data_IF_820694205006
#
_entry.id   IF_820694205006
#
_cell.length_a   1.000
_cell.length_b   1.000
_cell.length_c   1.000
_cell.angle_alpha   90.00
_cell.angle_beta   90.00
_cell.angle_gamma   90.00
#
_symmetry.space_group_name_H-M   'P 1'
#
loop_
_entity.id
_entity.type
_entity.pdbx_description
1 polymer ?
#
# COMPACT_ATOMS: atom_id res chain seq x y z
N UNK A 1 -17.48 3.85 -7.31
CA UNK A 1 -16.32 3.30 -6.01
C UNK A 1 -14.58 4.51 -6.83
N UNK A 2 -13.85 3.79 -5.89
CA UNK A 2 -12.47 4.95 -6.16
C UNK A 2 -11.50 3.37 -6.52
N UNK A 3 -10.23 3.82 -7.21
CA UNK A 3 -9.02 2.88 -7.46
C UNK A 3 -7.91 3.69 -6.79
N UNK A 4 -7.16 3.48 -6.15
CA UNK A 4 -6.23 4.11 -5.61
C UNK A 4 -4.93 3.67 -5.88
N UNK A 5 -4.12 4.04 -5.80
CA UNK A 5 -2.84 3.86 -6.15
C UNK A 5 -1.42 4.61 -5.38
N UNK A 6 -0.67 4.18 -4.62
CA UNK A 6 -0.08 4.69 -3.62
C UNK A 6 1.47 4.08 -3.98
N UNK A 7 2.34 4.95 -4.10
CA UNK A 7 3.73 3.97 -4.09
C UNK A 7 4.60 4.43 -2.41
N UNK A 8 5.58 3.44 -2.27
CA UNK A 8 5.95 3.66 -0.64
C UNK A 8 7.82 3.53 -1.63
N UNK A 9 8.66 4.44 -1.33
CA UNK A 9 10.11 4.47 -2.33
C UNK A 9 11.19 4.79 -0.46
N UNK A 10 11.96 4.28 -1.49
CA UNK A 10 13.37 3.75 -0.41
C UNK A 10 13.19 2.48 0.30
N UNK A 11 12.42 1.60 -0.12
CA UNK A 11 12.33 0.28 0.79
C UNK A 11 13.32 -0.16 0.44
N UNK A 12 13.81 -0.80 1.61
CA UNK A 12 14.96 -1.73 1.40
C UNK A 12 14.69 -2.87 0.36
N UNK A 13 15.39 -3.56 -0.11
CA UNK A 13 15.86 -4.37 -1.56
C UNK A 13 15.60 -5.45 -0.59
N UNK A 14 16.49 -5.92 0.79
CA UNK A 14 16.52 -7.38 1.46
C UNK A 14 14.93 -7.52 1.91
N UNK A 15 14.24 -6.17 2.55
CA UNK A 15 12.92 -7.07 2.98
C UNK A 15 11.78 -6.96 1.82
N UNK A 16 11.75 -5.69 0.60
CA UNK A 16 10.68 -5.32 0.16
C UNK A 16 9.79 -6.80 -0.74
N UNK A 17 10.28 -7.42 -1.03
CA UNK A 17 9.34 -8.69 -1.62
C UNK A 17 8.82 -9.51 -0.42
N UNK A 18 9.18 -9.52 0.36
CA UNK A 18 8.85 -10.13 1.71
C UNK A 18 7.04 -9.43 2.47
N UNK A 19 7.60 -8.28 2.62
CA UNK A 19 6.83 -7.09 3.35
C UNK A 19 5.19 -6.66 2.26
N UNK A 20 5.78 -6.64 0.55
CA UNK A 20 4.65 -7.07 -0.20
C UNK A 20 3.64 -8.09 -0.28
N UNK A 21 4.20 -9.12 0.06
CA UNK A 21 3.40 -10.18 0.38
C UNK A 21 2.57 -9.91 1.75
N UNK A 22 3.01 -9.90 2.84
CA UNK A 22 2.82 -9.94 4.19
C UNK A 22 1.98 -8.43 4.57
N UNK A 23 1.72 -7.18 3.83
CA UNK A 23 1.23 -6.41 3.65
C UNK A 23 -0.34 -7.16 2.62
N UNK A 24 -0.01 -7.30 1.83
CA UNK A 24 -1.27 -7.85 0.79
C UNK A 24 -2.05 -8.95 1.47
N UNK A 25 -1.70 -9.82 2.09
CA UNK A 25 -2.23 -11.05 3.34
C UNK A 25 -2.76 -9.85 4.15
N UNK A 26 -2.23 -8.93 5.02
CA UNK A 26 -2.83 -8.16 6.20
C UNK A 26 -3.94 -7.39 5.46
N UNK A 27 -4.05 -6.58 4.49
CA UNK A 27 -5.00 -5.69 3.81
C UNK A 27 -6.22 -6.80 3.84
N UNK A 28 -6.37 -8.63 3.16
CA UNK A 28 -7.04 -9.45 3.09
C UNK A 28 -7.65 -9.50 4.24
N UNK A 29 -7.09 -9.77 5.52
CA UNK A 29 -7.64 -10.04 6.46
C UNK A 29 -8.06 -9.21 7.79
N UNK A 30 -7.79 -7.76 7.32
CA UNK A 30 -7.99 -6.86 8.58
C UNK A 30 -8.36 -5.87 7.99
N UNK A 31 -8.79 -5.29 6.55
CA UNK A 31 -8.98 -4.15 6.12
C UNK A 31 -10.56 -4.63 5.01
N UNK A 32 -11.60 -4.92 5.58
CA UNK A 32 -12.69 -5.63 4.77
C UNK A 32 -12.89 -4.71 4.04
N UNK A 33 -12.81 -3.44 4.10
CA UNK A 33 -13.93 -2.38 3.82
C UNK A 33 -12.82 -1.80 2.22
N UNK A 34 -11.57 -3.05 1.56
CA UNK A 34 -10.41 -2.69 1.06
C UNK A 34 -10.95 -3.67 0.20
N UNK A 35 -10.98 -3.56 -1.15
CA UNK A 35 -11.17 -4.68 -2.28
C UNK A 35 -10.41 -4.88 -3.35
N UNK A 36 -10.09 -5.64 -3.86
CA UNK A 36 -8.98 -5.78 -5.31
C UNK A 36 -8.07 -5.47 -4.61
N UNK A 37 -7.27 -5.73 -3.25
CA UNK A 37 -6.03 -5.59 -3.07
C UNK A 37 -5.15 -5.66 -3.32
N UNK A 38 -3.78 -5.30 -4.38
CA UNK A 38 -2.54 -5.71 -4.89
C UNK A 38 -1.36 -5.25 -4.09
N UNK A 39 -0.61 -5.88 -3.68
CA UNK A 39 0.71 -5.11 -3.34
C UNK A 39 2.19 -5.82 -4.41
N UNK A 40 2.49 -5.18 -4.30
CA UNK A 40 4.20 -5.21 -5.02
C UNK A 40 5.18 -4.72 -4.86
N UNK A 41 6.12 -5.45 -5.24
CA UNK A 41 7.61 -4.56 -4.66
C UNK A 41 8.59 -4.92 -6.16
N UNK A 42 8.88 -3.75 -6.49
CA UNK A 42 9.87 -3.32 -8.09
C UNK A 42 10.98 -2.46 -7.60
N UNK A 43 12.43 -3.02 -7.47
CA UNK A 43 13.43 -2.55 -7.45
C UNK A 43 13.74 -1.77 -6.02
N UNK A 44 13.17 -0.81 -5.58
CA UNK A 44 13.33 -0.43 -4.04
C UNK A 44 12.07 0.87 -4.30
N UNK A 45 10.64 -0.20 -4.67
CA UNK A 45 9.46 0.83 -4.76
C UNK A 45 8.62 -0.54 -4.56
N UNK A 46 7.66 -0.41 -3.12
CA UNK A 46 6.73 -1.04 -2.84
C UNK A 46 5.11 -0.14 -3.25
N UNK A 47 4.29 -0.88 -4.48
CA UNK A 47 3.23 -0.44 -4.80
C UNK A 47 2.04 -1.03 -4.43
N UNK A 48 1.01 -0.08 -3.71
CA UNK A 48 -0.35 -0.87 -3.33
C UNK A 48 -1.55 -0.46 -3.98
N UNK A 49 -1.89 -1.14 -4.84
CA UNK A 49 -3.33 -0.90 -5.23
C UNK A 49 -5.02 -1.40 -4.76
N UNK A 50 -5.30 -0.61 -4.57
CA UNK A 50 -6.88 -0.93 -3.36
C UNK A 50 -8.22 -0.13 -3.92
N UNK A 51 -9.30 -0.53 -3.98
CA UNK A 51 -10.49 -0.58 -4.33
C UNK A 51 -11.57 -0.27 -3.23
N UNK A 52 -12.02 0.96 -2.90
CA UNK A 52 -13.20 1.40 -1.97
C UNK A 52 -14.12 2.44 -2.07
N UNK A 53 -14.93 2.63 -1.58
CA UNK A 53 -16.32 3.96 -2.10
C UNK A 53 -16.17 5.13 -1.34
N UNK A 54 -15.06 5.19 -0.02
CA UNK A 54 -14.75 6.36 0.67
C UNK A 54 -13.97 7.04 0.73
N UNK A 55 -12.77 6.59 0.02
CA UNK A 55 -11.64 7.82 -0.01
C UNK A 55 -11.13 8.46 -1.16
N UNK A 56 -11.89 9.02 -1.69
CA UNK A 56 -11.93 9.91 -2.86
C UNK A 56 -10.35 10.62 -2.74
N UNK A 57 -9.73 10.92 -2.12
CA UNK A 57 -8.09 11.77 -1.59
C UNK A 57 -7.17 10.96 -1.42
N UNK A 58 -7.28 9.09 -1.36
CA UNK A 58 -6.35 8.17 -0.94
C UNK A 58 -5.65 8.54 0.44
N UNK A 59 -6.13 9.25 1.08
CA UNK A 59 -5.53 9.53 2.82
C UNK A 59 -5.68 8.92 3.46
N UNK A 60 -7.16 7.96 3.81
CA UNK A 60 -7.45 6.62 4.27
C UNK A 60 -6.31 5.41 4.14
N UNK A 61 -6.35 4.90 2.84
CA UNK A 61 -5.59 4.05 2.63
C UNK A 61 -4.24 4.23 2.43
N UNK A 62 -3.88 5.18 2.24
CA UNK A 62 -2.28 6.02 2.51
C UNK A 62 -1.81 5.97 4.10
N UNK A 63 -2.61 6.35 5.34
CA UNK A 63 -2.66 5.99 6.50
C UNK A 63 -2.06 4.56 6.73
N UNK A 64 -3.41 3.38 6.26
CA UNK A 64 -3.22 2.21 6.75
C UNK A 64 -1.99 1.63 5.73
N UNK A 65 -1.36 1.89 5.08
CA UNK A 65 -0.40 1.41 4.10
C UNK A 65 0.89 1.57 5.01
N UNK A 66 0.86 2.87 5.04
CA UNK A 66 2.07 3.80 6.05
C UNK A 66 2.10 2.23 7.53
N UNK A 67 0.81 2.27 8.63
CA UNK A 67 0.64 1.68 9.17
C UNK A 67 1.25 -0.12 9.09
N UNK A 68 0.72 -0.46 8.07
CA UNK A 68 1.78 -1.91 7.36
C UNK A 68 2.94 -2.15 7.28
N UNK A 69 3.62 -0.77 6.24
CA UNK A 69 4.76 -1.06 6.30
C UNK A 69 5.31 -0.55 7.43
N UNK A 70 5.41 0.06 8.74
CA UNK A 70 6.03 -0.30 9.70
C UNK A 70 5.96 -1.20 10.62
N UNK A 71 4.58 -2.07 10.21
CA UNK A 71 4.76 -3.25 10.69
C UNK A 71 5.39 -4.58 9.95
N UNK A 72 5.52 -4.63 8.80
CA UNK A 72 6.51 -5.18 8.21
C UNK A 72 7.89 -5.31 7.66
N UNK A 73 8.08 -3.93 7.93
CA UNK A 73 9.41 -3.86 7.53
C UNK A 73 10.67 -3.35 8.80
N UNK A 74 10.69 -4.55 9.97
CA UNK A 74 11.61 -3.70 10.80
C UNK A 74 12.57 -3.16 10.78
N UNK A 75 13.73 -2.97 9.45
CA UNK A 75 15.13 -1.68 9.72
C UNK A 75 14.08 -0.74 9.52
N UNK A 76 14.63 0.57 10.26
CA UNK A 76 14.56 1.65 9.79
C UNK A 76 15.26 2.22 8.27
N UNK A 77 14.36 2.97 7.42
CA UNK A 77 14.68 3.89 5.92
C UNK A 77 13.72 4.98 6.14
N UNK A 78 14.85 6.00 5.04
CA UNK A 78 13.90 6.94 4.81
C UNK A 78 13.03 6.97 3.71
N UNK A 79 12.16 6.47 3.59
CA UNK A 79 10.89 6.16 2.80
C UNK A 79 10.26 6.86 2.65
N UNK A 80 8.91 7.55 1.40
CA UNK A 80 8.38 8.19 1.49
C UNK A 80 7.28 7.82 0.83
N UNK A 81 5.86 7.98 1.11
CA UNK A 81 4.93 7.78 0.40
C UNK A 81 4.28 8.08 -0.67
N UNK A 82 3.68 7.77 -1.80
CA UNK A 82 3.02 8.93 -2.76
C UNK A 82 1.70 8.86 -3.29
N UNK A 83 0.47 9.45 -3.27
CA UNK A 83 -0.34 8.57 -3.78
C UNK A 83 0.39 8.95 -5.69
N UNK A 84 -0.08 8.16 -6.23
CA UNK A 84 -0.04 8.01 -7.78
C UNK A 84 -1.20 8.03 -8.51
N UNK A 85 -2.63 7.96 -8.11
CA UNK A 85 -3.64 8.17 -8.65
C UNK A 85 -4.66 7.90 -7.48
N UNK A 86 -6.12 8.27 -7.81
CA UNK A 86 -7.26 7.95 -7.90
C UNK A 86 -8.20 8.23 -8.61
N UNK A 87 -8.48 6.89 -9.31
CA UNK A 87 -9.68 6.60 -10.25
C UNK A 87 -11.17 6.51 -9.82
N UNK A 88 -12.11 7.33 -10.17
CA UNK A 88 -12.90 6.75 -10.38
C UNK A 88 -13.57 5.75 -11.05
N UNK A 89 -14.15 4.50 -10.26
CA UNK A 89 -14.62 3.96 -11.23
C UNK A 89 -16.42 4.07 -11.34
N UNK A 90 -16.73 3.47 -12.82
CA UNK A 90 -18.51 3.87 -12.79
C UNK A 90 -19.36 2.36 -12.46
#
# INVERSE_FOLDING_TARGET
MYRITLDCHGVPVAAGAEAARDIMEAFRLHYPHENNVVCTFEGSTLRLVAENDYDPEGLNLMDEFSDNISACIAEPFDGDIELVSVETLD
#
